data_IF_999731605007
#
_entry.id   IF_999731605007
#
_cell.length_a   1.000
_cell.length_b   1.000
_cell.length_c   1.000
_cell.angle_alpha   90.00
_cell.angle_beta   90.00
_cell.angle_gamma   90.00
#
_symmetry.space_group_name_H-M   'P 1'
#
loop_
_entity.id
_entity.type
_entity.pdbx_description
1 polymer ?
#
# COMPACT_ATOMS: atom_id res chain seq x y z
N UNK A 1 -16.56 19.90 -2.56
CA UNK A 1 -15.91 19.46 -1.19
C UNK A 1 -14.85 18.08 -1.53
N UNK A 2 -13.96 17.55 -0.72
CA UNK A 2 -13.02 16.16 -0.78
C UNK A 2 -13.70 15.35 -1.57
N UNK A 3 -14.98 14.54 -1.57
CA UNK A 3 -16.04 14.22 -2.44
C UNK A 3 -16.28 14.61 -3.97
N UNK A 4 -16.00 15.89 -4.31
CA UNK A 4 -16.11 16.35 -5.84
C UNK A 4 -14.65 15.82 -6.64
N UNK A 5 -13.68 15.44 -6.35
CA UNK A 5 -12.02 15.46 -6.31
C UNK A 5 -11.94 14.07 -7.76
N UNK A 6 -12.92 13.61 -7.62
CA UNK A 6 -12.58 12.51 -8.43
C UNK A 6 -12.59 12.28 -10.08
N UNK A 7 -11.82 12.43 -10.48
CA UNK A 7 -12.05 12.91 -12.16
C UNK A 7 -11.33 11.60 -13.00
N UNK A 8 -12.20 11.00 -14.00
CA UNK A 8 -11.53 9.64 -14.41
C UNK A 8 -11.50 9.94 -16.16
N UNK A 9 -12.08 11.26 -16.37
CA UNK A 9 -12.50 11.24 -17.40
C UNK A 9 -11.16 12.22 -18.63
N UNK A 10 -10.71 12.76 -17.15
CA UNK A 10 -9.97 14.31 -18.17
C UNK A 10 -8.36 13.40 -17.32
N UNK A 11 -7.19 13.94 -18.65
CA UNK A 11 -5.94 13.65 -18.07
C UNK A 11 -4.98 14.89 -17.13
N UNK A 12 -4.06 14.33 -16.18
CA UNK A 12 -3.46 15.18 -15.41
C UNK A 12 -2.80 16.06 -16.38
N UNK A 13 -2.36 17.16 -16.10
CA UNK A 13 -1.99 18.50 -16.40
C UNK A 13 -0.66 18.42 -16.43
N UNK A 14 0.35 17.96 -15.34
CA UNK A 14 1.62 17.03 -15.06
C UNK A 14 1.67 15.71 -15.17
N UNK A 15 1.71 14.79 -15.98
CA UNK A 15 2.07 13.35 -16.17
C UNK A 15 3.57 12.54 -15.16
N UNK A 16 3.20 11.66 -15.02
CA UNK A 16 4.64 10.54 -14.93
C UNK A 16 5.82 10.95 -15.90
N UNK A 17 5.50 10.98 -16.70
CA UNK A 17 6.37 10.88 -17.90
C UNK A 17 6.90 12.40 -18.20
N UNK A 18 6.32 13.56 -17.50
CA UNK A 18 6.99 14.72 -17.27
C UNK A 18 8.28 14.71 -16.19
N UNK A 19 8.12 14.21 -15.11
CA UNK A 19 9.17 13.72 -14.12
C UNK A 19 10.10 12.67 -14.49
N UNK A 20 9.18 11.41 -14.92
CA UNK A 20 10.51 10.07 -14.83
C UNK A 20 10.70 9.63 -16.35
N UNK A 21 10.07 10.49 -17.04
CA UNK A 21 10.14 9.93 -18.85
C UNK A 21 9.28 8.80 -18.95
N UNK A 22 9.58 7.73 -20.32
CA UNK A 22 9.10 6.77 -20.90
C UNK A 22 9.11 5.71 -19.39
N UNK A 23 7.80 5.03 -19.81
CA UNK A 23 7.32 4.35 -18.33
C UNK A 23 8.24 3.24 -18.75
N UNK A 24 9.10 2.02 -17.94
CA UNK A 24 9.79 0.80 -17.68
C UNK A 24 8.86 -0.44 -17.56
N UNK A 25 9.52 -1.33 -17.92
CA UNK A 25 8.87 -2.43 -17.20
C UNK A 25 9.98 -3.56 -17.18
N UNK A 26 10.28 -3.33 -15.69
CA UNK A 26 11.44 -4.40 -15.33
C UNK A 26 10.96 -4.83 -14.52
N UNK A 27 9.93 -4.57 -13.79
CA UNK A 27 9.27 -6.13 -12.80
C UNK A 27 7.68 -6.06 -12.60
N UNK A 28 6.94 -7.66 -12.88
CA UNK A 28 5.43 -7.38 -12.08
C UNK A 28 5.08 -6.87 -11.44
N UNK A 29 5.99 -7.35 -9.64
CA UNK A 29 5.27 -7.44 -8.80
C UNK A 29 6.51 -6.36 -7.79
N UNK A 30 5.32 -5.53 -7.20
CA UNK A 30 6.52 -4.17 -6.35
C UNK A 30 6.08 -5.06 -4.70
N UNK A 31 6.73 -4.75 -3.53
CA UNK A 31 6.02 -4.87 -2.09
C UNK A 31 6.12 -3.73 -1.99
N UNK A 32 5.64 -2.74 -1.25
CA UNK A 32 5.57 -1.53 -0.59
C UNK A 32 5.56 -2.47 0.90
N UNK A 33 6.48 -1.67 1.37
CA UNK A 33 7.07 -2.07 3.16
C UNK A 33 6.88 -0.73 3.90
N UNK A 34 6.22 -0.99 4.72
CA UNK A 34 6.42 0.38 5.98
C UNK A 34 6.78 0.22 7.50
N UNK A 35 8.13 -0.87 7.59
CA UNK A 35 8.77 -1.76 8.34
C UNK A 35 10.09 -1.43 7.52
N UNK A 36 10.98 -0.56 8.66
CA UNK A 36 12.56 -0.47 8.14
C UNK A 36 13.22 -1.61 8.51
N UNK A 37 12.88 -2.39 9.87
CA UNK A 37 13.31 -3.67 10.11
C UNK A 37 13.07 -4.55 8.96
N UNK A 38 11.78 -4.85 8.37
CA UNK A 38 11.55 -5.81 7.53
C UNK A 38 12.17 -5.30 6.24
N UNK A 39 12.13 -4.07 5.71
CA UNK A 39 13.32 -3.61 4.43
C UNK A 39 14.84 -3.79 4.85
N UNK A 40 15.37 -3.86 5.96
CA UNK A 40 16.75 -4.12 5.92
C UNK A 40 17.03 -5.83 5.84
N UNK A 41 16.28 -6.33 6.38
CA UNK A 41 16.26 -7.66 6.47
C UNK A 41 16.13 -8.04 5.59
N UNK A 42 15.42 -7.57 3.78
CA UNK A 42 15.22 -8.23 2.90
C UNK A 42 16.57 -8.01 2.42
N UNK A 43 17.27 -6.81 2.45
CA UNK A 43 18.74 -6.17 1.90
C UNK A 43 19.23 -7.07 2.50
N UNK A 44 19.50 -7.31 3.33
CA UNK A 44 20.81 -8.45 4.11
C UNK A 44 20.36 -9.41 3.77
N UNK A 45 19.33 -10.12 3.56
CA UNK A 45 19.06 -11.88 3.17
C UNK A 45 19.24 -11.77 1.75
N UNK A 46 18.85 -10.76 0.55
CA UNK A 46 19.01 -11.31 -0.86
C UNK A 46 19.69 -10.22 -1.03
N UNK A 47 20.56 -10.80 -2.38
CA UNK A 47 21.00 -10.04 -3.04
C UNK A 47 20.32 -9.25 -4.31
N UNK A 48 20.66 -7.76 -3.80
CA UNK A 48 19.39 -6.95 -4.42
C UNK A 48 20.02 -5.66 -5.12
N UNK A 49 19.65 -5.21 -6.06
CA UNK A 49 20.47 -4.29 -7.16
C UNK A 49 18.81 -3.12 -7.09
N UNK A 50 19.52 -2.32 -7.30
CA UNK A 50 18.70 -0.30 -7.28
C UNK A 50 18.35 -0.39 -8.90
N UNK A 51 16.92 -0.40 -8.64
CA UNK A 51 16.53 -0.17 -10.30
C UNK A 51 15.68 0.81 -10.63
N UNK A 52 15.34 1.52 -9.18
CA UNK A 52 14.66 2.93 -9.59
C UNK A 52 14.55 3.69 -8.56
N UNK A 53 14.11 5.17 -8.66
CA UNK A 53 14.51 5.69 -7.74
C UNK A 53 13.21 6.43 -7.46
N UNK A 54 12.32 6.81 -6.79
CA UNK A 54 11.12 7.89 -6.34
C UNK A 54 11.54 9.19 -6.08
N UNK A 55 11.35 10.13 -6.73
CA UNK A 55 12.08 11.51 -6.50
C UNK A 55 10.77 12.01 -5.41
N UNK A 56 11.60 12.76 -4.13
CA UNK A 56 10.96 13.36 -3.32
C UNK A 56 11.44 15.01 -2.73
N UNK A 57 10.83 15.99 -2.40
CA UNK A 57 11.72 17.18 -1.93
C UNK A 57 12.79 17.13 -0.48
N UNK A 58 11.98 15.70 0.18
CA UNK A 58 12.52 15.65 1.31
C UNK A 58 13.34 14.46 1.45
N UNK A 59 13.42 14.07 0.02
CA UNK A 59 14.65 13.04 -0.19
C UNK A 59 13.96 11.71 -0.80
N UNK A 60 14.91 10.56 -1.47
CA UNK A 60 14.92 9.97 -2.48
C UNK A 60 14.54 8.26 -2.18
N UNK A 61 13.29 8.11 -2.84
CA UNK A 61 13.32 6.33 -1.81
C UNK A 61 13.65 5.27 -2.88
N UNK A 62 14.75 5.11 -2.76
CA UNK A 62 15.22 3.94 -3.82
C UNK A 62 13.98 2.26 -4.24
N UNK A 63 13.94 2.51 -5.51
CA UNK A 63 13.49 1.05 -5.47
C UNK A 63 14.33 -0.12 -5.85
N UNK A 64 14.25 -1.21 -5.50
CA UNK A 64 15.26 -2.20 -5.20
C UNK A 64 14.55 -3.70 -6.02
N UNK A 65 15.42 -4.29 -6.52
CA UNK A 65 14.91 -5.66 -7.35
C UNK A 65 15.96 -6.34 -6.60
N UNK A 66 15.08 -7.57 -5.96
CA UNK A 66 15.61 -8.83 -5.28
C UNK A 66 14.98 -10.14 -6.46
N UNK A 67 15.56 -11.76 -6.53
CA UNK A 67 15.60 -12.69 -7.19
C UNK A 67 14.38 -13.05 -5.82
N UNK A 68 13.26 -13.80 -5.73
CA UNK A 68 12.72 -14.54 -4.95
C UNK A 68 12.26 -15.78 -5.97
N UNK A 69 12.67 -17.28 -5.67
CA UNK A 69 12.00 -18.76 -6.15
C UNK A 69 12.08 -17.96 -7.62
N UNK A 70 12.96 -17.36 -8.48
CA UNK A 70 13.51 -17.70 -9.94
C UNK A 70 12.45 -16.11 -10.48
N UNK A 71 11.51 -15.48 -9.32
CA UNK A 71 10.75 -14.25 -10.04
C UNK A 71 11.51 -13.19 -9.47
N UNK A 72 11.76 -12.15 -10.08
CA UNK A 72 12.47 -11.01 -10.07
C UNK A 72 10.87 -9.74 -9.16
N UNK A 73 11.05 -9.61 -7.91
CA UNK A 73 10.14 -8.45 -7.13
C UNK A 73 11.14 -7.54 -6.84
N UNK A 74 10.52 -6.29 -7.17
CA UNK A 74 10.75 -4.89 -6.42
C UNK A 74 10.14 -4.62 -4.99
N UNK A 75 11.16 -3.98 -4.18
CA UNK A 75 10.40 -3.48 -2.84
C UNK A 75 11.08 -2.20 -2.74
N UNK A 76 10.62 -1.20 -2.22
CA UNK A 76 10.88 0.10 -1.26
C UNK A 76 10.14 0.34 0.10
N UNK A 77 10.93 1.02 0.46
CA UNK A 77 10.05 1.62 2.11
C UNK A 77 9.25 2.53 2.00
N UNK A 78 8.35 2.50 2.10
CA UNK A 78 7.20 3.53 2.27
C UNK A 78 7.14 4.11 3.22
N UNK A 79 7.02 5.97 2.98
CA UNK A 79 6.39 6.90 4.25
C UNK A 79 5.29 6.23 4.84
N UNK A 80 4.89 7.24 5.59
CA UNK A 80 3.46 6.64 6.50
C UNK A 80 2.78 7.39 6.22
N UNK A 81 1.24 7.13 5.63
CA UNK A 81 0.20 8.00 5.28
C UNK A 81 -0.25 7.63 3.96
N UNK A 82 -1.85 7.74 4.07
CA UNK A 82 -2.43 7.65 2.41
C UNK A 82 -1.92 7.97 1.82
N UNK A 83 -2.01 9.85 1.89
CA UNK A 83 -1.30 10.31 0.35
C UNK A 83 0.35 10.00 -0.01
N UNK A 84 1.33 9.94 0.93
CA UNK A 84 2.79 8.87 0.31
C UNK A 84 2.30 7.92 -0.15
N UNK A 85 2.17 6.75 0.54
CA UNK A 85 1.88 5.19 -0.45
C UNK A 85 1.04 5.14 -1.51
N UNK A 86 -0.34 6.40 -1.59
CA UNK A 86 -0.41 6.04 -2.87
C UNK A 86 0.39 6.76 -4.33
N UNK A 87 0.97 8.14 -3.34
CA UNK A 87 1.52 8.83 -4.77
C UNK A 87 2.91 8.03 -5.19
N UNK A 88 3.93 7.36 -3.83
CA UNK A 88 4.87 6.46 -4.46
C UNK A 88 4.54 5.34 -4.66
N UNK A 89 3.26 4.42 -4.46
CA UNK A 89 2.60 3.44 -5.37
C UNK A 89 2.51 3.87 -7.33
N UNK A 90 2.01 5.33 -7.25
CA UNK A 90 1.62 5.09 -8.63
C UNK A 90 2.87 5.71 -9.21
N UNK A 91 3.82 5.87 -8.54
CA UNK A 91 5.71 6.62 -9.50
C UNK A 91 5.82 5.16 -9.59
N UNK A 92 5.49 4.16 -8.38
CA UNK A 92 6.49 2.98 -8.89
C UNK A 92 6.16 2.09 -9.87
N UNK A 93 4.76 2.12 -9.92
CA UNK A 93 4.23 2.03 -11.43
C UNK A 93 4.65 2.23 -12.78
N UNK A 94 5.22 3.28 -12.66
CA UNK A 94 5.69 3.78 -13.56
C UNK A 94 7.08 4.01 -14.55
N UNK A 95 8.10 4.26 -12.82
CA UNK A 95 9.47 3.63 -12.58
C UNK A 95 10.08 2.53 -13.10
N UNK A 96 9.12 1.30 -12.84
CA UNK A 96 9.58 -0.40 -12.53
C UNK A 96 8.51 -1.04 -13.68
N UNK A 97 7.04 -0.10 -14.14
CA UNK A 97 6.54 -1.50 -14.67
C UNK A 97 5.84 -1.96 -13.94
N UNK A 98 5.62 -2.36 -12.71
CA UNK A 98 5.13 -3.33 -11.66
C UNK A 98 3.60 -3.06 -11.93
N UNK A 99 2.69 -4.37 -11.83
CA UNK A 99 1.33 -3.99 -12.21
C UNK A 99 0.46 -4.45 -11.04
N UNK A 100 1.41 -5.38 -10.06
CA UNK A 100 0.82 -6.17 -8.97
C UNK A 100 1.21 -5.67 -7.65
N UNK A 101 0.96 -4.53 -6.80
CA UNK A 101 1.29 -4.68 -5.16
C UNK A 101 0.93 -5.37 -4.77
N UNK A 102 1.38 -5.70 -3.22
CA UNK A 102 1.56 -5.91 -1.76
C UNK A 102 1.88 -5.34 -0.84
N UNK A 103 1.02 -4.30 -0.51
CA UNK A 103 1.56 -3.31 0.78
C UNK A 103 1.77 -4.39 2.43
N UNK A 104 2.90 -4.58 2.85
CA UNK A 104 2.92 -5.09 4.11
C UNK A 104 3.35 -3.82 5.11
N UNK A 105 2.26 -3.88 6.28
CA UNK A 105 2.42 -3.25 7.03
C UNK A 105 2.17 -3.68 8.36
N UNK A 106 1.90 -2.55 9.61
CA UNK A 106 0.94 -3.00 11.03
C UNK A 106 0.14 -2.00 10.95
N UNK A 107 -0.99 -2.54 11.72
CA UNK A 107 -1.90 -1.95 12.71
C UNK A 107 -2.69 -2.11 13.72
N UNK A 108 -3.38 -1.15 13.93
CA UNK A 108 -3.77 -1.14 15.86
C UNK A 108 -5.17 -2.34 15.56
N UNK A 109 -5.68 -2.90 16.35
CA UNK A 109 -6.62 -4.08 16.36
C UNK A 109 -7.55 -3.53 17.34
N UNK A 110 -8.82 -3.08 16.90
CA UNK A 110 -10.02 -2.99 17.41
C UNK A 110 -10.66 -4.24 17.85
N UNK A 111 -10.44 -5.45 17.67
CA UNK A 111 -10.59 -6.67 18.53
C UNK A 111 -9.52 -7.55 18.36
N UNK A 112 -8.42 -7.24 19.74
CA UNK A 112 -7.76 -7.76 20.29
C UNK A 112 -7.99 -10.01 20.53
N UNK A 113 -9.04 -10.17 20.79
CA UNK A 113 -9.00 -11.35 20.71
C UNK A 113 -9.19 -12.15 19.23
N UNK A 114 -9.92 -11.71 18.17
CA UNK A 114 -9.64 -12.32 16.71
C UNK A 114 -8.88 -12.08 16.04
N UNK A 115 -7.76 -11.14 16.58
CA UNK A 115 -6.79 -10.96 16.02
C UNK A 115 -5.15 -11.13 16.14
N UNK A 116 -4.82 -11.37 17.38
CA UNK A 116 -3.48 -11.91 18.31
C UNK A 116 -3.21 -12.77 17.80
N UNK A 117 -1.68 -12.58 17.12
CA UNK A 117 -0.78 -13.65 17.00
C UNK A 117 -1.37 -14.25 15.06
N UNK A 118 -2.32 -12.94 14.34
CA UNK A 118 -2.74 -13.17 13.21
C UNK A 118 -2.25 -12.18 12.08
N UNK A 119 -2.07 -12.52 10.78
CA UNK A 119 -2.27 -11.57 9.51
C UNK A 119 -3.59 -11.22 9.26
N UNK A 120 -3.61 -9.73 9.03
CA UNK A 120 -4.83 -9.16 9.00
C UNK A 120 -5.15 -8.68 7.44
N UNK A 121 -6.04 -9.38 6.56
CA UNK A 121 -6.54 -9.44 5.21
C UNK A 121 -7.51 -8.53 5.05
N UNK A 122 -7.26 -6.99 4.73
CA UNK A 122 -8.19 -6.41 4.59
C UNK A 122 -9.08 -6.52 3.38
N UNK A 123 -10.34 -6.28 3.88
CA UNK A 123 -11.80 -6.87 2.58
C UNK A 123 -12.29 -5.63 2.12
N UNK A 124 -12.09 -4.34 3.24
CA UNK A 124 -12.64 -3.54 2.51
C UNK A 124 -12.06 -2.21 3.68
N UNK A 125 -11.31 -1.02 3.12
CA UNK A 125 -11.19 -0.23 4.22
C UNK A 125 -12.21 0.95 4.18
N UNK A 126 -12.35 1.34 5.44
CA UNK A 126 -13.10 3.15 5.48
C UNK A 126 -12.31 4.44 5.34
N UNK A 127 -12.75 5.09 4.55
CA UNK A 127 -11.73 6.20 4.05
C UNK A 127 -11.88 7.33 4.92
N UNK A 128 -11.03 7.51 5.94
CA UNK A 128 -11.55 8.31 7.19
C UNK A 128 -9.69 9.36 6.20
N UNK A 129 -9.61 9.46 5.72
CA UNK A 129 -8.52 10.00 4.73
C UNK A 129 -9.48 10.77 3.86
N UNK A 130 -8.60 11.93 3.42
CA UNK A 130 -8.58 12.18 1.93
C UNK A 130 -8.61 11.60 0.59
N UNK A 131 -6.72 11.27 0.70
CA UNK A 131 -6.13 11.02 -0.92
C UNK A 131 -7.10 10.13 -1.73
N UNK A 132 -8.01 8.84 -0.92
CA UNK A 132 -8.82 7.96 -2.08
C UNK A 132 -9.77 8.75 -2.90
N UNK A 133 -9.98 10.11 -2.35
CA UNK A 133 -11.03 10.15 -3.14
C UNK A 133 -10.83 11.19 -4.71
N UNK A 134 -8.99 11.26 -5.12
CA UNK A 134 -8.81 11.26 -5.78
C UNK A 134 -8.88 10.09 -6.92
N UNK A 135 -8.59 9.17 -6.06
CA UNK A 135 -8.37 7.65 -6.95
C UNK A 135 -9.89 6.87 -7.37
N UNK A 136 -10.38 7.17 -6.78
CA UNK A 136 -12.24 6.44 -6.37
C UNK A 136 -13.22 7.22 -6.41
N UNK A 137 -14.87 6.78 -6.98
CA UNK A 137 -15.90 7.53 -6.58
C UNK A 137 -15.97 7.68 -5.30
N UNK A 138 -16.99 8.95 -4.19
CA UNK A 138 -17.39 8.73 -3.24
C UNK A 138 -17.86 7.51 -2.61
N UNK A 139 -17.42 6.96 -1.60
CA UNK A 139 -17.90 6.31 -0.94
C UNK A 139 -17.52 6.19 0.37
N UNK A 140 -18.14 5.42 1.42
CA UNK A 140 -17.64 5.65 3.08
C UNK A 140 -16.04 4.17 2.77
N UNK A 141 -16.78 3.36 2.15
CA UNK A 141 -15.75 2.12 1.84
C UNK A 141 -15.12 1.88 0.59
N UNK A 142 -13.83 1.30 0.48
CA UNK A 142 -12.93 0.95 -0.59
C UNK A 142 -12.95 -0.65 -0.84
N UNK A 143 -13.31 -1.40 -1.70
CA UNK A 143 -13.19 -2.62 -1.38
C UNK A 143 -11.53 -2.99 -2.14
N UNK A 144 -10.97 -3.86 -0.83
CA UNK A 144 -9.73 -4.77 -1.69
C UNK A 144 -10.05 -6.09 -2.43
N UNK A 145 -9.50 -5.61 -3.85
CA UNK A 145 -10.26 -7.17 -4.78
C UNK A 145 -9.73 -8.23 -4.57
N UNK A 146 -7.80 -8.17 -4.41
CA UNK A 146 -7.91 -9.40 -4.32
C UNK A 146 -7.40 -10.23 -2.44
N UNK A 147 -8.14 -9.09 -1.71
CA UNK A 147 -8.37 -9.94 -0.01
C UNK A 147 -8.68 -11.45 -0.01
N UNK A 148 -10.13 -11.73 -0.99
CA UNK A 148 -10.44 -13.48 -0.95
C UNK A 148 -9.10 -14.45 -1.48
N UNK A 149 -8.89 -13.51 -2.38
CA UNK A 149 -7.08 -14.58 -3.11
C UNK A 149 -6.11 -14.46 -2.20
N UNK A 150 -5.86 -13.77 -1.41
CA UNK A 150 -4.99 -13.49 -0.55
C UNK A 150 -4.83 -14.43 0.70
N UNK A 151 -6.14 -14.45 1.39
CA UNK A 151 -6.75 -15.12 2.22
C UNK A 151 -6.90 -16.83 2.01
N UNK A 152 -7.15 -16.97 0.69
CA UNK A 152 -6.93 -18.44 0.24
C UNK A 152 -5.72 -18.79 0.26
N UNK A 153 -5.06 -17.96 -0.02
CA UNK A 153 -3.14 -18.42 0.00
C UNK A 153 -2.63 -18.90 1.09
N UNK A 154 -3.01 -18.09 2.07
CA UNK A 154 -3.02 -18.11 3.78
C UNK A 154 -3.18 -19.21 4.68
N UNK A 155 -4.94 -19.58 3.93
CA UNK A 155 -5.19 -20.72 4.30
C UNK A 155 -4.54 -21.91 3.86
N UNK A 156 -3.98 -21.73 2.43
CA UNK A 156 -3.25 -23.11 1.99
C UNK A 156 -1.57 -23.63 2.51
N UNK A 157 -0.89 -22.70 2.66
CA UNK A 157 -0.02 -22.18 3.47
C UNK A 157 -0.26 -22.67 4.82
N UNK A 158 -1.29 -22.72 5.78
CA UNK A 158 -1.17 -22.55 6.68
C UNK A 158 -0.76 -21.58 7.74
N UNK A 159 -1.11 -19.99 6.96
CA UNK A 159 -0.30 -18.86 8.10
C UNK A 159 -2.01 -18.58 8.55
N UNK A 160 -1.55 -18.32 9.93
CA UNK A 160 -2.83 -17.66 10.35
C UNK A 160 -3.41 -16.40 10.38
N UNK A 161 -4.57 -16.01 10.10
CA UNK A 161 -5.04 -14.61 9.28
C UNK A 161 -6.55 -14.79 9.37
N UNK A 162 -6.94 -13.27 9.46
CA UNK A 162 -8.43 -12.81 9.84
C UNK A 162 -8.83 -12.10 8.60
N UNK A 163 -9.59 -12.14 7.96
CA UNK A 163 -10.40 -10.94 7.40
C UNK A 163 -11.35 -10.23 7.49
N UNK A 164 -11.25 -9.23 7.40
CA UNK A 164 -12.39 -7.91 8.00
C UNK A 164 -11.97 -6.35 7.10
N UNK A 165 -13.12 -6.00 7.90
CA UNK A 165 -12.92 -3.84 7.26
C UNK A 165 -11.34 -3.44 8.07
N UNK A 166 -10.95 -2.42 7.49
CA UNK A 166 -10.21 -1.89 8.04
C UNK A 166 -10.20 -0.33 8.07
N UNK A 167 -9.78 0.88 9.04
CA UNK A 167 -10.01 2.18 8.90
C UNK A 167 -8.67 2.64 8.82
N UNK A 168 -8.65 3.39 7.84
CA UNK A 168 -7.53 4.45 7.28
C UNK A 168 -7.90 6.20 7.57
N UNK A 169 -6.98 6.30 8.54
CA UNK A 169 -7.09 8.04 8.84
C UNK A 169 -5.44 8.21 8.98
N UNK A 170 -6.13 9.86 8.07
CA UNK A 170 -4.85 10.83 8.37
C UNK A 170 -4.54 11.30 9.49
N UNK A 171 -5.29 10.97 10.68
CA UNK A 171 -5.47 11.63 11.98
C UNK A 171 -4.69 11.01 13.17
N UNK A 172 -3.48 10.12 12.57
CA UNK A 172 -3.26 9.42 13.90
C UNK A 172 -3.05 10.27 15.27
N UNK A 173 -2.67 9.39 16.59
CA UNK A 173 -3.29 10.15 17.39
C UNK A 173 -4.93 10.87 18.01
N UNK A 174 -5.28 10.69 16.89
CA UNK A 174 -6.59 11.42 17.10
C UNK A 174 -8.13 10.79 16.96
N UNK A 175 -7.87 9.10 17.09
CA UNK A 175 -8.37 8.32 17.40
C UNK A 175 -9.20 8.30 18.70
N UNK A 176 -10.42 8.96 18.85
CA UNK A 176 -10.85 9.17 19.88
C UNK A 176 -11.76 8.21 20.86
N UNK A 177 -12.30 7.76 21.54
CA UNK A 177 -12.94 6.42 22.04
C UNK A 177 -14.14 6.73 21.26
N UNK A 178 -14.59 8.05 21.05
CA UNK A 178 -16.19 8.04 20.85
C UNK A 178 -15.96 7.46 19.04
N UNK A 179 -14.72 7.57 18.48
CA UNK A 179 -14.77 7.28 16.47
C UNK A 179 -14.16 5.59 17.16
N UNK A 180 -13.64 5.13 17.97
CA UNK A 180 -13.22 4.18 17.84
C UNK A 180 -14.68 2.83 18.70
N UNK A 181 -15.70 3.76 19.10
CA UNK A 181 -16.79 3.15 19.26
C UNK A 181 -17.66 2.78 18.18
N UNK A 182 -17.17 4.20 16.72
CA UNK A 182 -18.50 4.44 15.99
C UNK A 182 -18.22 3.26 15.07
N UNK A 183 -16.58 3.04 15.48
CA UNK A 183 -15.88 2.04 13.98
C UNK A 183 -15.98 0.42 14.31
N UNK A 184 -16.17 0.46 15.90
CA UNK A 184 -16.63 -1.22 16.37
C UNK A 184 -17.82 -1.49 15.78
N UNK A 185 -19.00 -1.19 15.93
CA UNK A 185 -20.46 -1.08 15.71
C UNK A 185 -20.34 -1.39 13.62
#
# INVERSE_FOLDING_TARGET
>A
MITDCFDDKTEPVISLRDFYGEQKHLVETCLILFSQKIYQHLLDTFPSEKIGLIGACNGNIPIYRMNYKGKDIAFYLSGIGSAIAASECYEASWIVGASKFVMFGSCGSLNREATRGKFIVPTESYRGEGCSYYFAAPSDYITVENARKLSAIFTELGVPHVTGRVWTTDAMIRETAGLVAQRRS
#
